data_IF_297250630619
#
_entry.id   IF_297250630619
#
_cell.length_a   1.000
_cell.length_b   1.000
_cell.length_c   1.000
_cell.angle_alpha   90.00
_cell.angle_beta   90.00
_cell.angle_gamma   90.00
#
_symmetry.space_group_name_H-M   'P 1'
#
loop_
_entity.id
_entity.type
_entity.pdbx_description
1 polymer ?
#
# COMPACT_ATOMS: atom_id res chain seq x y z
N UNK A 1 -46.78 27.44 -67.35
CA UNK A 1 -47.32 27.44 -65.72
C UNK A 1 -46.85 26.34 -65.00
N UNK A 2 -46.20 26.00 -64.32
CA UNK A 2 -45.59 26.95 -63.16
C UNK A 2 -45.46 26.11 -62.09
N UNK A 3 -43.90 26.47 -61.40
CA UNK A 3 -43.47 25.30 -60.30
C UNK A 3 -43.39 24.56 -60.27
N UNK A 4 -41.94 24.53 -59.48
CA UNK A 4 -41.35 24.74 -58.39
C UNK A 4 -39.25 24.06 -58.42
N UNK A 5 -38.82 25.22 -58.48
CA UNK A 5 -37.53 25.17 -57.82
C UNK A 5 -36.81 24.18 -57.41
N UNK A 6 -35.31 24.08 -58.65
CA UNK A 6 -33.94 23.17 -57.99
C UNK A 6 -33.60 24.29 -56.89
N UNK A 7 -33.00 23.39 -55.64
CA UNK A 7 -32.31 24.16 -54.92
C UNK A 7 -30.89 23.43 -54.41
N UNK A 8 -29.51 24.07 -54.99
CA UNK A 8 -28.38 23.93 -54.78
C UNK A 8 -27.97 24.07 -53.12
N UNK A 9 -27.28 22.65 -52.60
CA UNK A 9 -26.25 22.87 -51.84
C UNK A 9 -24.78 22.84 -52.59
N UNK A 10 -23.92 23.07 -52.34
CA UNK A 10 -23.15 23.17 -52.69
C UNK A 10 -22.08 22.63 -51.67
N UNK A 11 -21.62 22.38 -51.19
CA UNK A 11 -20.35 22.60 -49.88
C UNK A 11 -18.92 21.79 -50.26
N UNK A 12 -17.95 22.47 -49.91
CA UNK A 12 -16.72 22.00 -50.81
C UNK A 12 -16.04 21.03 -51.12
N UNK A 13 -15.15 21.34 -51.73
CA UNK A 13 -13.71 20.10 -52.11
C UNK A 13 -12.99 20.42 -50.48
N UNK A 14 -12.69 19.76 -49.66
CA UNK A 14 -11.63 19.87 -49.11
C UNK A 14 -10.64 18.63 -49.74
N UNK A 15 -9.50 19.20 -50.29
CA UNK A 15 -8.54 18.60 -50.45
C UNK A 15 -7.19 18.45 -49.80
N UNK A 16 -7.37 17.02 -48.84
CA UNK A 16 -6.61 17.18 -47.92
C UNK A 16 -5.66 16.59 -48.58
N UNK A 17 -4.43 17.43 -48.91
CA UNK A 17 -2.83 16.94 -49.19
C UNK A 17 -2.35 16.27 -47.50
N UNK A 18 -2.29 16.04 -47.77
CA UNK A 18 -2.00 14.64 -46.61
C UNK A 18 -1.03 13.50 -47.08
N UNK A 19 0.16 13.50 -46.99
CA UNK A 19 1.13 12.87 -47.92
C UNK A 19 1.59 11.52 -46.84
N UNK A 20 0.45 11.31 -46.15
CA UNK A 20 0.46 9.53 -45.83
C UNK A 20 0.55 8.20 -46.49
N UNK A 21 1.96 8.47 -46.95
CA UNK A 21 2.93 7.48 -46.96
C UNK A 21 2.85 5.95 -46.25
N UNK A 22 2.08 5.15 -46.80
CA UNK A 22 1.52 4.13 -45.53
C UNK A 22 3.35 3.72 -45.05
N UNK A 23 2.90 3.58 -43.73
CA UNK A 23 4.47 3.78 -42.89
C UNK A 23 4.25 2.35 -42.80
N UNK A 24 5.73 1.86 -42.36
CA UNK A 24 6.51 0.68 -42.58
C UNK A 24 5.48 -0.76 -41.63
N UNK A 25 4.72 -0.61 -41.46
CA UNK A 25 3.73 -1.21 -40.70
C UNK A 25 2.56 -1.47 -41.32
N UNK A 26 1.81 -0.24 -42.10
CA UNK A 26 0.65 -0.79 -43.24
C UNK A 26 1.22 -1.40 -44.48
N UNK A 27 2.70 -0.67 -44.62
CA UNK A 27 3.26 -1.60 -45.59
C UNK A 27 2.87 -3.08 -45.88
N UNK A 28 3.42 -3.44 -44.43
CA UNK A 28 3.44 -4.98 -43.76
C UNK A 28 2.20 -5.33 -44.10
N UNK A 29 1.02 -4.88 -43.49
CA UNK A 29 -0.44 -5.69 -43.44
C UNK A 29 -0.69 -5.44 -44.81
N UNK A 30 -0.29 -4.55 -45.83
CA UNK A 30 -0.84 -5.17 -47.31
C UNK A 30 0.25 -6.10 -47.95
N UNK A 31 0.93 -5.99 -47.34
CA UNK A 31 1.67 -7.04 -47.90
C UNK A 31 1.41 -8.30 -47.97
N UNK A 32 1.10 -8.42 -46.54
CA UNK A 32 0.79 -10.32 -46.58
C UNK A 32 -0.84 -10.80 -46.61
N UNK A 33 -1.79 -9.86 -47.52
CA UNK A 33 -3.13 -10.13 -47.88
C UNK A 33 -4.18 -10.24 -46.78
N UNK A 34 -3.70 -9.96 -45.59
CA UNK A 34 -4.51 -10.60 -44.75
C UNK A 34 -5.38 -9.31 -44.68
N UNK A 35 -5.53 -8.34 -44.75
CA UNK A 35 -6.86 -7.58 -44.96
C UNK A 35 -7.89 -8.00 -46.10
N UNK A 36 -7.44 -8.57 -46.72
CA UNK A 36 -8.07 -8.38 -48.03
C UNK A 36 -8.59 -9.98 -47.75
N UNK A 37 -8.28 -10.26 -47.07
CA UNK A 37 -8.74 -12.25 -46.49
C UNK A 37 -9.83 -11.74 -45.34
N UNK A 38 -9.97 -10.64 -44.47
CA UNK A 38 -10.42 -10.62 -43.64
C UNK A 38 -11.96 -9.80 -44.19
N UNK A 39 -11.70 -8.80 -44.87
CA UNK A 39 -12.42 -8.28 -45.54
C UNK A 39 -13.49 -9.36 -46.42
N UNK A 40 -13.21 -10.13 -47.12
CA UNK A 40 -13.72 -11.29 -47.78
C UNK A 40 -14.16 -12.57 -47.09
N UNK A 41 -13.88 -12.79 -45.69
CA UNK A 41 -14.50 -13.55 -44.49
C UNK A 41 -15.97 -12.62 -43.73
N UNK A 42 -15.32 -11.37 -43.38
CA UNK A 42 -16.43 -10.80 -43.24
C UNK A 42 -17.59 -10.34 -44.09
N UNK A 43 -17.25 -10.20 -45.43
CA UNK A 43 -18.37 -10.81 -46.70
C UNK A 43 -19.22 -12.08 -46.65
N UNK A 44 -18.46 -12.87 -46.48
CA UNK A 44 -18.85 -14.06 -46.48
C UNK A 44 -19.81 -14.17 -44.71
N UNK A 45 -19.58 -14.08 -44.15
CA UNK A 45 -20.79 -13.99 -42.80
C UNK A 45 -21.60 -12.98 -43.27
N UNK A 46 -21.51 -11.68 -43.58
CA UNK A 46 -22.71 -10.70 -44.22
C UNK A 46 -23.69 -11.57 -44.39
N UNK A 47 -23.45 -12.66 -46.12
CA UNK A 47 -24.33 -13.27 -46.78
C UNK A 47 -24.39 -14.57 -46.41
N UNK A 48 -23.32 -15.54 -45.67
CA UNK A 48 -24.24 -16.43 -45.16
C UNK A 48 -24.86 -16.69 -43.66
N UNK A 49 -24.85 -15.52 -43.12
CA UNK A 49 -24.51 -15.38 -41.28
C UNK A 49 -24.17 -16.62 -40.48
N UNK A 50 -23.29 -17.18 -40.90
CA UNK A 50 -22.61 -18.42 -40.29
C UNK A 50 -21.19 -18.55 -40.90
N UNK A 51 -20.42 -18.49 -39.66
CA UNK A 51 -18.97 -18.58 -40.00
C UNK A 51 -18.35 -19.52 -40.54
N UNK A 52 -18.94 -21.10 -39.69
CA UNK A 52 -18.63 -22.26 -40.04
C UNK A 52 -18.11 -22.60 -41.67
N UNK A 53 -19.31 -21.87 -42.20
CA UNK A 53 -19.39 -22.21 -43.73
C UNK A 53 -18.61 -21.66 -44.76
N UNK A 54 -17.84 -20.64 -44.30
CA UNK A 54 -16.72 -19.59 -44.51
C UNK A 54 -15.50 -20.49 -44.16
N UNK A 55 -15.36 -21.30 -43.72
CA UNK A 55 -13.98 -22.51 -43.35
C UNK A 55 -13.32 -22.97 -44.85
N UNK A 56 -14.56 -23.13 -45.67
CA UNK A 56 -13.91 -24.30 -46.59
C UNK A 56 -13.46 -23.43 -47.71
N UNK A 57 -13.02 -22.18 -47.72
CA UNK A 57 -12.92 -21.37 -49.22
C UNK A 57 -11.46 -21.07 -48.83
N UNK A 58 -10.85 -21.05 -47.75
CA UNK A 58 -9.70 -20.51 -47.65
C UNK A 58 -8.92 -21.21 -47.22
N UNK A 59 -7.82 -21.60 -48.03
CA UNK A 59 -6.92 -23.25 -47.88
C UNK A 59 -5.84 -22.24 -46.57
N UNK A 60 -6.23 -22.44 -45.41
CA UNK A 60 -5.22 -22.26 -44.28
C UNK A 60 -3.75 -23.36 -44.21
N UNK A 61 -3.15 -23.07 -44.81
CA UNK A 61 -1.83 -23.80 -44.99
C UNK A 61 -1.41 -23.55 -43.32
N UNK A 62 -0.87 -24.84 -42.95
CA UNK A 62 -0.59 -24.07 -41.27
C UNK A 62 0.91 -23.23 -41.08
N UNK A 63 0.94 -22.33 -40.52
CA UNK A 63 2.12 -21.43 -40.54
C UNK A 63 3.30 -22.26 -39.78
N UNK A 64 4.40 -22.40 -39.91
CA UNK A 64 5.30 -23.00 -38.55
C UNK A 64 4.76 -22.79 -37.39
N UNK A 65 5.35 -23.42 -36.70
CA UNK A 65 5.28 -23.95 -35.29
C UNK A 65 5.68 -22.88 -34.45
N UNK A 66 3.90 -21.89 -34.36
CA UNK A 66 4.20 -20.99 -32.92
C UNK A 66 5.00 -21.22 -31.86
N UNK A 67 5.99 -20.33 -30.98
CA UNK A 67 6.69 -21.20 -30.22
C UNK A 67 5.85 -20.77 -29.16
N UNK A 68 6.04 -21.85 -27.98
CA UNK A 68 5.32 -22.07 -26.83
C UNK A 68 5.07 -20.59 -26.17
N UNK A 69 3.70 -20.30 -25.97
CA UNK A 69 3.53 -19.19 -24.87
C UNK A 69 4.48 -19.36 -23.61
N UNK A 70 5.52 -18.47 -23.94
CA UNK A 70 6.19 -18.72 -22.24
C UNK A 70 4.93 -18.40 -21.05
N UNK A 71 4.62 -19.55 -20.09
CA UNK A 71 4.28 -19.09 -18.90
C UNK A 71 4.64 -17.48 -18.55
N UNK A 72 3.81 -16.91 -17.89
CA UNK A 72 4.38 -15.35 -16.92
C UNK A 72 4.59 -16.16 -15.58
N UNK A 73 4.56 -17.31 -15.12
CA UNK A 73 5.56 -17.59 -13.77
C UNK A 73 6.59 -18.27 -14.23
N UNK A 74 6.79 -18.63 -15.04
CA UNK A 74 8.31 -19.27 -15.34
C UNK A 74 9.28 -18.31 -15.18
N UNK A 75 10.00 -18.93 -13.96
CA UNK A 75 11.39 -17.78 -13.43
C UNK A 75 11.06 -17.11 -12.24
N UNK A 76 9.66 -16.43 -12.00
CA UNK A 76 9.48 -15.73 -10.85
C UNK A 76 9.57 -16.96 -9.21
N UNK A 77 10.09 -18.20 -9.35
CA UNK A 77 10.35 -18.59 -8.33
C UNK A 77 11.47 -18.14 -7.95
N UNK A 78 11.97 -17.34 -6.72
CA UNK A 78 13.31 -17.18 -5.91
C UNK A 78 13.10 -18.21 -4.86
N UNK A 79 13.69 -19.52 -5.18
CA UNK A 79 13.68 -20.38 -4.30
C UNK A 79 15.31 -19.62 -3.08
N UNK A 80 15.38 -20.31 -1.89
CA UNK A 80 16.70 -19.62 -1.34
C UNK A 80 17.86 -20.51 -2.06
N UNK A 81 18.59 -19.65 -2.09
CA UNK A 81 19.96 -20.62 -2.31
C UNK A 81 20.12 -21.74 -1.60
N UNK A 82 20.62 -22.83 -2.48
CA UNK A 82 21.18 -23.90 -1.76
C UNK A 82 22.48 -24.06 -1.27
N UNK A 83 22.74 -23.74 -0.52
CA UNK A 83 24.43 -23.38 0.30
C UNK A 83 24.90 -24.80 -0.38
N UNK A 84 26.21 -24.98 -0.29
CA UNK A 84 27.38 -25.92 -0.01
C UNK A 84 27.48 -26.26 1.24
N UNK A 85 27.82 -27.64 1.49
CA UNK A 85 28.41 -28.36 2.74
C UNK A 85 29.89 -27.50 3.60
N UNK A 86 30.71 -26.63 2.55
CA UNK A 86 31.83 -26.18 3.60
C UNK A 86 31.21 -24.89 3.49
N UNK A 87 30.57 -24.09 2.95
CA UNK A 87 30.33 -22.64 3.95
C UNK A 87 29.65 -22.97 5.48
N UNK A 88 30.38 -22.39 6.58
CA UNK A 88 29.04 -22.56 7.51
C UNK A 88 28.45 -21.13 7.81
N UNK A 89 27.68 -20.89 7.02
CA UNK A 89 26.82 -19.93 6.97
C UNK A 89 25.61 -20.54 7.30
N UNK A 90 24.77 -19.69 8.54
CA UNK A 90 23.84 -19.87 9.54
C UNK A 90 22.95 -19.68 7.91
N UNK A 91 21.99 -20.46 7.74
CA UNK A 91 20.46 -20.23 7.08
C UNK A 91 19.39 -19.63 8.23
N UNK A 92 19.54 -18.87 8.67
CA UNK A 92 18.99 -18.05 9.17
C UNK A 92 16.89 -17.56 9.28
N UNK A 93 16.88 -18.62 7.44
CA UNK A 93 15.45 -18.53 7.57
C UNK A 93 14.55 -20.63 8.40
N UNK A 94 15.29 -20.88 8.93
CA UNK A 94 15.10 -22.03 9.95
C UNK A 94 16.04 -22.23 11.37
N UNK A 95 17.34 -21.33 11.37
CA UNK A 95 18.24 -21.42 12.04
C UNK A 95 17.84 -21.01 13.57
N UNK A 96 17.85 -20.91 14.59
CA UNK A 96 17.78 -20.51 15.85
C UNK A 96 19.37 -20.70 16.53
N UNK A 97 20.54 -20.36 15.72
CA UNK A 97 21.69 -20.16 16.07
C UNK A 97 22.37 -18.90 17.04
N UNK A 98 22.11 -18.91 17.90
CA UNK A 98 23.00 -18.03 19.15
C UNK A 98 21.55 -17.69 20.29
N UNK A 99 20.51 -18.06 19.86
CA UNK A 99 19.63 -17.73 20.36
C UNK A 99 19.24 -18.50 21.97
N UNK A 100 18.98 -17.11 22.91
CA UNK A 100 19.80 -17.74 24.49
C UNK A 100 21.12 -18.05 24.94
N UNK A 101 22.11 -18.04 24.01
CA UNK A 101 23.25 -18.42 24.39
C UNK A 101 24.18 -16.98 25.41
N UNK A 102 23.84 -15.80 25.40
CA UNK A 102 24.75 -15.45 26.22
C UNK A 102 24.01 -14.24 26.08
N UNK A 103 23.79 -13.23 27.18
CA UNK A 103 23.25 -12.08 27.01
C UNK A 103 24.28 -11.19 26.69
N UNK A 104 23.49 -10.03 26.27
CA UNK A 104 24.37 -8.47 25.79
C UNK A 104 25.26 -7.70 26.94
N UNK A 105 26.01 -6.84 26.64
CA UNK A 105 27.17 -6.95 27.41
C UNK A 105 26.16 -5.19 28.43
N UNK A 106 26.74 -5.31 29.61
CA UNK A 106 25.79 -4.30 29.96
C UNK A 106 25.57 -3.10 29.36
N UNK A 107 26.47 -2.02 29.05
CA UNK A 107 26.34 -1.06 28.21
C UNK A 107 25.31 -1.44 26.99
N UNK A 108 25.36 -2.22 26.19
CA UNK A 108 24.10 -2.48 25.40
C UNK A 108 22.78 -2.53 26.07
N UNK A 109 22.95 -3.32 27.20
CA UNK A 109 21.55 -3.51 28.21
C UNK A 109 20.61 -2.14 28.78
N UNK A 110 21.26 -1.40 29.09
CA UNK A 110 21.45 -0.16 29.35
C UNK A 110 20.69 0.74 28.44
N UNK A 111 21.35 0.82 27.19
CA UNK A 111 21.02 1.07 25.94
C UNK A 111 19.84 0.92 25.40
N UNK A 112 19.15 -0.43 25.75
CA UNK A 112 18.50 -1.24 24.94
C UNK A 112 16.91 -0.91 26.17
N UNK A 113 17.36 -1.09 27.57
CA UNK A 113 16.02 -0.42 28.51
C UNK A 113 16.48 0.68 28.78
N UNK A 114 17.07 1.69 28.13
CA UNK A 114 16.63 2.78 28.56
C UNK A 114 15.23 3.77 28.52
N UNK A 115 14.64 4.35 29.51
CA UNK A 115 13.60 5.02 29.19
C UNK A 115 13.14 6.20 27.69
N UNK A 116 12.34 6.01 27.13
CA UNK A 116 11.68 6.47 26.14
C UNK A 116 11.62 8.44 26.11
N UNK A 117 12.33 9.12 25.79
CA UNK A 117 11.72 10.36 25.78
C UNK A 117 10.36 10.61 25.53
N UNK A 118 9.09 11.07 26.08
CA UNK A 118 8.14 11.93 26.12
C UNK A 118 7.41 12.48 24.75
N UNK A 119 8.85 13.09 24.28
CA UNK A 119 8.20 13.30 22.63
C UNK A 119 8.39 12.70 21.61
N UNK A 120 9.25 11.79 21.75
CA UNK A 120 9.00 10.55 20.98
C UNK A 120 7.89 9.71 20.46
N UNK A 121 6.84 9.49 21.55
CA UNK A 121 6.17 8.83 21.60
C UNK A 121 4.52 9.74 20.69
N UNK A 122 4.29 9.31 19.89
CA UNK A 122 3.33 9.36 19.31
C UNK A 122 1.98 8.99 19.47
N UNK A 123 1.05 9.32 18.90
CA UNK A 123 -0.86 8.76 19.43
C UNK A 123 -1.41 8.56 18.35
N UNK A 124 -2.28 7.30 17.76
CA UNK A 124 -2.78 7.12 16.73
C UNK A 124 -4.56 7.75 16.98
N UNK A 125 -4.69 8.63 15.62
CA UNK A 125 -6.44 8.46 15.99
C UNK A 125 -7.04 7.65 16.63
N UNK A 126 -6.55 6.39 17.04
CA UNK A 126 -7.72 5.83 18.23
C UNK A 126 -7.26 5.66 19.41
N UNK A 127 -6.20 6.53 19.44
CA UNK A 127 -5.94 6.75 21.08
C UNK A 127 -4.87 5.68 21.69
N UNK A 128 -4.27 5.26 20.43
CA UNK A 128 -2.85 3.63 21.11
C UNK A 128 -2.02 4.68 20.93
N UNK A 129 -0.94 4.58 21.80
CA UNK A 129 0.04 5.44 22.02
C UNK A 129 1.39 3.80 21.12
N UNK A 130 2.41 4.98 20.26
CA UNK A 130 3.37 4.48 19.97
C UNK A 130 4.89 4.98 19.28
N UNK A 131 5.61 4.15 19.45
CA UNK A 131 6.93 4.78 19.40
C UNK A 131 7.51 4.55 17.57
N UNK A 132 7.84 5.97 16.60
CA UNK A 132 7.55 5.74 15.46
C UNK A 132 9.18 4.31 15.36
N UNK A 133 8.83 3.66 14.46
CA UNK A 133 9.91 3.30 13.64
C UNK A 133 11.48 3.76 13.97
N UNK A 134 11.32 4.60 13.27
CA UNK A 134 12.91 5.23 13.19
C UNK A 134 13.77 5.05 14.22
N UNK A 135 13.12 5.01 15.35
CA UNK A 135 13.73 5.74 16.61
C UNK A 135 13.91 3.97 17.46
N UNK A 136 13.26 2.96 16.96
CA UNK A 136 13.65 1.98 16.94
C UNK A 136 14.93 1.49 16.15
N UNK A 137 14.69 1.69 15.03
CA UNK A 137 16.41 2.09 14.46
C UNK A 137 17.58 2.31 15.24
N UNK A 138 17.52 3.66 15.49
CA UNK A 138 18.36 4.24 16.03
C UNK A 138 18.56 3.85 17.51
N UNK A 139 18.05 3.15 18.23
CA UNK A 139 18.03 2.71 19.17
C UNK A 139 19.21 1.45 18.65
N UNK A 140 18.57 0.57 17.99
CA UNK A 140 19.25 -0.15 17.74
C UNK A 140 21.21 -0.14 17.08
N UNK A 141 21.00 1.10 16.22
CA UNK A 141 22.17 0.99 15.76
C UNK A 141 22.92 1.71 17.02
N UNK A 142 21.97 2.26 17.57
CA UNK A 142 22.98 2.92 19.05
C UNK A 142 23.64 2.02 19.94
N UNK A 143 22.90 0.64 20.34
CA UNK A 143 23.26 -0.23 20.87
C UNK A 143 24.61 -0.86 20.33
N UNK A 144 24.29 -1.66 18.95
CA UNK A 144 24.88 -2.72 18.04
C UNK A 144 25.44 -1.83 16.70
N UNK A 145 25.91 -0.66 16.84
CA UNK A 145 26.03 -0.50 15.57
C UNK A 145 25.82 -0.40 13.88
N UNK A 146 25.81 0.52 13.23
CA UNK A 146 25.72 0.12 11.94
C UNK A 146 26.13 -0.70 11.70
N UNK A 147 25.55 -1.95 10.62
CA UNK A 147 25.55 -3.40 10.65
C UNK A 147 25.50 -4.33 11.38
N UNK A 148 26.08 -4.14 12.82
CA UNK A 148 25.74 -4.71 13.98
C UNK A 148 24.62 -5.69 14.31
N UNK A 149 23.58 -5.57 13.46
CA UNK A 149 22.09 -6.03 13.49
C UNK A 149 21.08 -5.88 12.71
N UNK A 150 20.29 -7.03 12.16
CA UNK A 150 19.70 -7.32 10.39
C UNK A 150 18.57 -7.65 11.15
N UNK A 151 17.70 -7.86 10.11
CA UNK A 151 16.39 -8.82 9.61
C UNK A 151 16.51 -9.48 9.04
N UNK A 152 16.06 -11.07 9.39
CA UNK A 152 16.70 -12.47 8.51
C UNK A 152 14.81 -12.20 7.62
N UNK A 153 14.64 -12.46 6.67
CA UNK A 153 13.09 -13.11 6.49
C UNK A 153 12.89 -14.34 6.62
N UNK A 154 12.12 -14.99 7.25
CA UNK A 154 11.65 -16.14 7.43
C UNK A 154 10.25 -16.62 6.71
N UNK A 155 10.57 -17.58 6.08
CA UNK A 155 9.42 -18.15 5.11
C UNK A 155 8.70 -17.02 4.36
N UNK A 156 7.92 -17.83 3.09
CA UNK A 156 7.12 -16.62 2.24
C UNK A 156 6.24 -15.40 2.75
N UNK A 157 6.68 -14.66 1.88
CA UNK A 157 5.71 -13.50 2.08
C UNK A 157 3.96 -13.99 1.92
N UNK A 158 3.74 -14.10 2.29
CA UNK A 158 2.01 -14.25 2.27
C UNK A 158 1.32 -12.87 1.96
N UNK A 159 0.58 -12.66 0.84
CA UNK A 159 -0.11 -11.63 0.15
C UNK A 159 -1.43 -12.15 -0.13
N UNK A 160 -2.13 -11.79 0.92
CA UNK A 160 -3.91 -11.84 0.93
C UNK A 160 -4.15 -10.27 0.14
N UNK A 161 -5.87 -10.52 -0.39
CA UNK A 161 -6.32 -9.62 -1.13
C UNK A 161 -6.25 -8.01 -0.54
N UNK A 162 -6.02 -8.44 0.89
CA UNK A 162 -6.32 -7.21 1.47
C UNK A 162 -4.98 -7.02 2.91
N UNK A 163 -3.95 -7.78 2.83
CA UNK A 163 -2.68 -8.13 3.90
C UNK A 163 -1.43 -8.55 3.23
N UNK A 164 -0.40 -7.84 3.44
CA UNK A 164 0.67 -8.84 3.36
C UNK A 164 1.35 -8.87 4.94
N UNK A 165 1.68 -10.44 5.09
CA UNK A 165 2.20 -10.84 5.95
C UNK A 165 3.38 -11.65 6.19
N UNK A 166 4.49 -11.47 6.97
CA UNK A 166 5.90 -12.59 6.54
C UNK A 166 6.71 -12.79 8.20
N UNK A 167 6.98 -13.85 8.29
CA UNK A 167 7.81 -13.37 9.56
C UNK A 167 9.00 -13.39 9.22
N UNK A 168 9.94 -12.88 10.19
CA UNK A 168 10.82 -12.46 10.36
C UNK A 168 11.80 -12.71 11.65
N UNK A 169 13.10 -12.42 12.13
CA UNK A 169 13.67 -12.77 12.77
C UNK A 169 14.98 -12.12 12.93
N UNK A 170 15.06 -11.11 13.81
CA UNK A 170 16.16 -10.25 14.55
C UNK A 170 17.45 -10.88 14.97
N UNK A 171 18.08 -10.59 14.19
CA UNK A 171 19.50 -10.75 14.14
C UNK A 171 20.57 -9.73 15.23
N UNK A 172 21.25 -10.06 16.41
CA UNK A 172 21.73 -9.08 16.87
C UNK A 172 23.33 -9.72 16.90
N UNK A 173 24.38 -8.95 16.13
CA UNK A 173 25.76 -9.62 16.56
C UNK A 173 26.20 -11.25 16.44
N UNK A 174 25.48 -11.73 14.93
CA UNK A 174 25.73 -12.62 14.35
C UNK A 174 24.72 -13.60 15.08
N UNK A 175 23.71 -13.62 16.28
CA UNK A 175 23.26 -14.24 16.90
C UNK A 175 21.63 -13.92 16.66
N UNK A 176 20.48 -15.13 16.41
CA UNK A 176 19.18 -14.61 16.13
C UNK A 176 18.49 -14.28 17.87
N UNK A 177 18.27 -13.36 18.26
CA UNK A 177 17.11 -12.63 19.35
C UNK A 177 16.36 -12.76 19.66
N UNK A 178 15.36 -12.98 18.53
CA UNK A 178 13.48 -12.82 18.36
C UNK A 178 13.10 -12.62 17.15
N UNK A 179 11.99 -13.54 16.77
CA UNK A 179 11.08 -14.39 15.85
C UNK A 179 9.85 -13.27 16.11
N UNK A 180 9.28 -12.92 14.93
CA UNK A 180 7.85 -11.63 15.28
C UNK A 180 7.36 -11.80 13.73
N UNK A 181 6.31 -11.99 13.67
CA UNK A 181 5.14 -12.12 12.57
C UNK A 181 5.11 -10.60 12.24
N UNK A 182 5.42 -9.90 11.29
CA UNK A 182 5.06 -8.55 10.61
C UNK A 182 4.02 -8.61 9.50
N UNK A 183 3.19 -7.58 9.58
CA UNK A 183 1.87 -7.63 9.18
C UNK A 183 1.86 -6.24 8.81
N UNK A 184 1.39 -5.79 7.32
CA UNK A 184 0.29 -4.72 6.58
C UNK A 184 -1.02 -5.01 6.13
N UNK A 185 -1.56 -3.99 6.43
CA UNK A 185 -2.99 -3.50 5.31
C UNK A 185 -2.31 -2.89 4.22
N UNK A 186 -2.86 -3.60 3.45
CA UNK A 186 -3.14 -2.66 1.95
C UNK A 186 -4.43 -2.53 1.21
N UNK A 187 -4.79 -1.84 0.28
CA UNK A 187 -6.32 -1.60 -0.40
C UNK A 187 -6.02 -1.71 -1.87
N UNK A 188 -5.04 -1.41 -2.30
CA UNK A 188 -5.00 -1.41 -3.87
C UNK A 188 -3.99 -2.76 -4.19
N UNK A 189 -3.94 -3.66 -5.25
CA UNK A 189 -2.48 -4.11 -5.62
C UNK A 189 -1.51 -3.48 -5.95
N UNK A 190 -1.71 -2.36 -6.48
CA UNK A 190 -0.45 -1.33 -6.81
C UNK A 190 0.59 -1.01 -5.16
N UNK A 191 -0.19 -1.07 -3.83
CA UNK A 191 0.56 -1.07 -2.52
C UNK A 191 0.74 -2.18 -2.23
N UNK A 192 1.21 -3.18 -2.48
CA UNK A 192 1.68 -4.45 -2.50
C UNK A 192 3.03 -4.34 -1.82
N UNK A 193 4.12 -3.70 -2.51
CA UNK A 193 5.82 -2.92 -2.55
C UNK A 193 5.41 -1.93 -1.22
N UNK A 194 4.91 -0.84 -0.95
CA UNK A 194 4.82 -0.58 0.52
C UNK A 194 4.58 -1.37 1.77
N UNK A 195 3.62 -2.07 1.25
CA UNK A 195 2.92 -2.64 2.18
C UNK A 195 3.86 -3.76 2.84
N UNK A 196 4.62 -4.69 2.26
CA UNK A 196 6.22 -5.43 1.86
C UNK A 196 6.98 -4.73 3.03
N UNK A 197 7.48 -3.39 2.67
CA UNK A 197 8.36 -2.92 3.67
C UNK A 197 7.33 -2.57 4.89
N UNK A 198 6.46 -2.07 4.99
CA UNK A 198 5.52 -1.75 6.51
C UNK A 198 5.83 -3.21 6.78
N UNK A 199 5.52 -4.14 6.75
CA UNK A 199 4.86 -5.45 6.83
C UNK A 199 6.41 -5.92 7.59
N UNK A 200 7.87 -5.51 6.90
CA UNK A 200 9.25 -5.68 7.51
C UNK A 200 9.08 -4.71 8.96
N UNK A 201 8.92 -3.28 8.83
CA UNK A 201 8.53 -2.80 10.15
C UNK A 201 8.41 -2.93 11.09
N UNK A 202 7.29 -3.26 10.91
CA UNK A 202 5.90 -3.84 11.72
C UNK A 202 6.51 -5.21 12.49
N UNK A 203 7.60 -6.26 12.06
CA UNK A 203 7.94 -6.71 12.43
C UNK A 203 9.19 -6.81 13.42
N UNK A 204 9.62 -5.63 12.74
CA UNK A 204 10.87 -4.77 13.43
C UNK A 204 10.49 -4.85 15.02
N UNK A 205 9.26 -3.42 15.12
CA UNK A 205 9.20 -3.32 16.12
C UNK A 205 8.68 -4.18 17.51
N UNK A 206 7.87 -5.59 16.81
CA UNK A 206 7.39 -6.32 17.27
C UNK A 206 8.66 -7.34 18.41
N UNK A 207 9.87 -7.18 17.71
CA UNK A 207 11.06 -8.10 18.00
C UNK A 207 12.20 -7.45 19.03
N UNK A 208 11.97 -5.97 18.64
CA UNK A 208 12.37 -5.11 19.74
C UNK A 208 12.18 -4.99 20.93
N UNK A 209 10.75 -5.77 21.13
CA UNK A 209 9.92 -5.80 22.62
C UNK A 209 10.64 -6.96 23.50
N UNK A 210 11.35 -7.99 22.64
CA UNK A 210 12.08 -9.11 23.91
C UNK A 210 13.26 -8.57 23.81
N UNK A 211 13.84 -7.29 23.50
CA UNK A 211 15.13 -6.54 24.01
C UNK A 211 15.17 -5.87 25.27
N UNK A 212 13.74 -5.31 25.75
CA UNK A 212 13.05 -4.66 26.11
C UNK A 212 13.03 -2.99 26.07
N UNK A 213 12.75 -2.89 24.54
CA UNK A 213 12.63 -1.48 24.06
C UNK A 213 11.32 -0.77 23.81
N UNK A 214 11.08 0.04 24.53
CA UNK A 214 10.02 0.54 23.96
C UNK A 214 8.84 0.08 25.31
N UNK A 215 9.11 -0.69 26.46
CA UNK A 215 8.37 -1.54 27.35
C UNK A 215 7.44 -1.05 28.19
N UNK A 216 7.68 0.27 28.46
CA UNK A 216 6.71 1.25 29.21
C UNK A 216 5.38 1.15 28.20
N UNK A 217 5.14 1.18 26.54
CA UNK A 217 4.51 1.95 26.04
C UNK A 217 3.22 0.51 25.91
N UNK A 218 3.51 -0.52 26.69
CA UNK A 218 2.94 -1.79 26.69
C UNK A 218 2.32 -1.86 28.52
N UNK A 219 2.65 -0.69 29.40
CA UNK A 219 2.11 -1.06 30.64
C UNK A 219 1.05 0.19 30.73
N UNK A 220 -0.12 -0.62 31.05
CA UNK A 220 -1.62 0.03 31.13
C UNK A 220 -1.53 1.76 32.11
N UNK A 221 -0.62 1.62 33.55
CA UNK A 221 -0.23 2.58 34.16
C UNK A 221 0.28 3.90 33.55
N UNK A 222 1.24 3.21 32.54
CA UNK A 222 1.89 4.20 31.98
C UNK A 222 0.92 4.91 31.00
N UNK A 223 0.27 3.82 29.87
CA UNK A 223 -0.79 4.98 29.13
C UNK A 223 -1.22 5.86 29.73
N UNK A 224 -2.32 5.30 30.79
CA UNK A 224 -2.84 6.31 31.28
C UNK A 224 -2.07 7.46 31.86
N UNK A 225 -0.95 7.94 32.50
CA UNK A 225 -0.39 8.93 32.48
C UNK A 225 0.09 9.65 31.80
N UNK A 226 0.54 9.23 30.71
CA UNK A 226 0.39 9.85 29.44
C UNK A 226 -0.40 10.62 28.20
N UNK A 227 -1.19 9.11 28.33
CA UNK A 227 -3.05 10.15 27.46
C UNK A 227 -3.37 10.96 28.72
N UNK A 228 -3.01 11.28 29.64
CA UNK A 228 -3.60 12.32 30.52
C UNK A 228 -2.47 13.48 30.35
N UNK A 229 -1.49 13.72 30.35
CA UNK A 229 -0.34 14.63 30.32
C UNK A 229 -0.15 15.40 28.41
N UNK A 230 -0.40 14.23 27.45
CA UNK A 230 0.14 14.47 26.23
C UNK A 230 -0.96 14.55 25.45
N UNK A 231 -2.10 13.80 25.31
CA UNK A 231 -3.20 13.33 24.69
C UNK A 231 -4.39 14.20 24.51
N UNK A 232 -5.10 14.43 23.55
CA UNK A 232 -6.14 15.61 23.01
C UNK A 232 -7.24 14.71 22.59
N UNK A 233 -8.38 14.07 23.38
CA UNK A 233 -9.91 13.90 22.51
C UNK A 233 -10.61 14.88 21.80
N UNK A 234 -10.67 14.81 20.26
CA UNK A 234 -11.41 16.09 19.38
C UNK A 234 -12.62 14.86 18.53
N UNK A 235 -13.88 15.72 18.63
CA UNK A 235 -14.36 14.77 17.10
C UNK A 235 -13.51 16.00 15.93
N UNK A 236 -13.47 15.33 14.82
CA UNK A 236 -13.32 15.89 13.86
C UNK A 236 -14.13 15.57 12.23
N UNK A 237 -14.33 16.41 11.59
CA UNK A 237 -15.34 16.20 10.25
C UNK A 237 -13.97 16.15 9.39
N UNK A 238 -14.43 15.14 8.30
CA UNK A 238 -13.80 15.44 7.04
C UNK A 238 -14.58 16.51 6.49
N UNK A 239 -13.55 17.38 5.78
CA UNK A 239 -13.99 18.87 4.88
C UNK A 239 -15.06 18.47 3.36
N UNK A 240 -14.63 17.43 2.98
CA UNK A 240 -15.45 16.72 1.49
C UNK A 240 -16.56 15.71 1.93
N UNK A 241 -16.55 14.87 2.87
CA UNK A 241 -17.47 14.11 3.05
C UNK A 241 -18.83 14.30 4.08
N UNK A 242 -18.30 15.24 4.74
CA UNK A 242 -19.03 15.68 5.95
C UNK A 242 -18.92 14.62 7.44
N UNK A 243 -18.12 13.32 7.13
CA UNK A 243 -18.15 12.57 8.03
C UNK A 243 -17.43 12.82 9.12
N UNK A 244 -17.68 12.59 10.75
CA UNK A 244 -17.32 12.79 11.52
C UNK A 244 -17.17 11.77 12.40
N UNK A 245 -16.03 11.63 13.78
CA UNK A 245 -15.69 10.74 14.02
C UNK A 245 -14.88 11.40 15.27
N UNK A 246 -14.42 10.44 16.31
CA UNK A 246 -13.58 11.01 17.44
C UNK A 246 -11.99 10.31 17.38
N UNK A 247 -10.92 11.69 17.42
CA UNK A 247 -9.72 11.56 16.98
C UNK A 247 -8.85 11.93 18.18
N UNK A 248 -7.71 10.84 18.66
CA UNK A 248 -7.01 11.25 19.66
C UNK A 248 -5.62 11.61 18.47
N UNK A 249 -4.97 12.58 19.05
CA UNK A 249 -3.75 12.87 18.83
C UNK A 249 -3.32 13.71 20.46
N UNK A 250 -1.87 13.92 19.64
CA UNK A 250 -1.23 14.80 21.09
C UNK A 250 -1.23 15.85 21.00
N UNK A 251 -1.34 17.03 22.22
CA UNK A 251 -1.76 18.40 22.46
C UNK A 251 -0.86 19.56 21.54
N UNK A 252 0.45 18.93 20.93
CA UNK A 252 1.29 19.88 20.41
C UNK A 252 0.80 19.38 19.41
N UNK A 253 0.50 18.72 18.43
CA UNK A 253 0.08 17.98 17.01
C UNK A 253 -1.20 19.41 16.43
N UNK A 254 -1.06 19.64 15.56
CA UNK A 254 -1.97 20.15 14.57
C UNK A 254 -2.88 18.99 13.76
N UNK A 255 -4.25 19.59 13.53
CA UNK A 255 -4.85 18.72 12.94
C UNK A 255 -4.70 19.40 11.35
N UNK A 256 -4.16 17.87 10.50
CA UNK A 256 -4.14 18.16 8.89
C UNK A 256 -5.12 17.95 8.43
N UNK A 257 -5.10 18.92 7.18
CA UNK A 257 -6.13 18.72 5.87
C UNK A 257 -6.18 17.17 5.48
N UNK A 258 -7.28 16.68 5.04
CA UNK A 258 -8.33 17.22 5.36
C UNK A 258 -9.99 17.16 6.49
N UNK A 259 -9.07 17.50 7.79
CA UNK A 259 -9.78 16.90 8.51
C UNK A 259 -9.76 18.08 9.67
N UNK A 260 -11.40 18.91 10.20
CA UNK A 260 -11.26 19.64 10.64
C UNK A 260 -11.99 19.66 12.11
N UNK A 261 -11.42 20.08 13.43
CA UNK A 261 -12.27 20.10 14.71
C UNK A 261 -13.43 21.00 14.49
N UNK A 262 -14.41 19.98 14.96
CA UNK A 262 -15.50 20.35 15.27
C UNK A 262 -16.11 20.27 16.74
N UNK A 263 -16.15 21.43 17.16
CA UNK A 263 -16.23 21.64 18.53
C UNK A 263 -17.50 21.38 18.83
N UNK A 264 -17.65 20.58 19.83
CA UNK A 264 -19.43 20.24 20.36
C UNK A 264 -20.20 21.47 20.75
N UNK A 265 -20.76 22.42 19.43
CA UNK A 265 -21.46 23.01 20.25
C UNK A 265 -22.60 22.54 20.93
N UNK A 266 -22.55 22.68 22.89
CA UNK A 266 -23.32 22.47 23.81
C UNK A 266 -24.64 23.23 23.11
N UNK A 267 -25.48 22.67 22.74
CA UNK A 267 -27.14 23.12 22.15
C UNK A 267 -27.45 23.24 23.54
N UNK A 268 -27.91 24.38 23.26
CA UNK A 268 -29.04 25.43 24.01
C UNK A 268 -29.36 24.84 25.21
N UNK A 269 -29.40 25.68 26.30
CA UNK A 269 -30.01 26.21 27.31
C UNK A 269 -30.43 27.55 26.83
N UNK A 270 -31.61 27.74 25.85
CA UNK A 270 -32.31 29.14 25.10
C UNK A 270 -33.61 28.92 24.61
N UNK A 271 -34.10 29.29 25.92
CA UNK A 271 -35.68 29.84 25.40
C UNK A 271 -36.89 29.37 26.51
N UNK A 272 -37.70 29.93 27.56
CA UNK A 272 -38.70 30.06 28.01
C UNK A 272 -38.99 31.69 27.94
N UNK A 273 -39.65 32.73 27.42
CA UNK A 273 -39.83 34.25 27.83
C UNK A 273 -41.27 34.25 28.17
N UNK A 274 -41.45 34.99 29.29
CA UNK A 274 -42.78 35.60 29.67
C UNK A 274 -42.84 37.27 30.64
N UNK A 275 -43.12 38.08 29.55
CA UNK A 275 -43.13 39.44 29.80
C UNK A 275 -43.97 39.65 31.29
N UNK A 276 -43.79 41.13 31.92
CA UNK A 276 -45.22 41.65 32.45
C UNK A 276 -44.36 43.17 33.15
N UNK A 277 -44.66 44.13 32.87
CA UNK A 277 -44.49 45.16 33.67
C UNK A 277 -44.59 45.43 35.10
N UNK A 278 -44.07 46.53 35.95
CA UNK A 278 -44.26 46.21 37.30
C UNK A 278 -43.57 47.67 37.87
N UNK A 279 -43.60 48.75 37.75
CA UNK A 279 -42.97 50.20 38.83
C UNK A 279 -42.71 49.77 39.99
N UNK A 280 -41.48 50.44 40.57
CA UNK A 280 -41.57 51.54 41.66
C UNK A 280 -39.97 52.20 41.32
N UNK A 281 -40.14 53.46 41.51
CA UNK A 281 -38.79 54.12 42.71
C UNK A 281 -39.13 53.92 44.17
N UNK A 282 -38.10 53.53 44.58
CA UNK A 282 -37.75 54.61 45.20
C UNK A 282 -36.26 54.44 46.01
#
# INVERSE_FOLDING_TARGET
MSGTEKDKQADAKVEVEGDDEPDEWDKRIFSTGCSDENASLNNCFFEKKDWRACKGEHDLSPAPASEPLRSLTDGLADPPPVLGEHEKQVDWTRSFHGLSATPFTPDQAAILQADLSHDDIEIKPDGIIYLPEIKYRRILNKAFGPGGWGLAPRGETIVTGKVVTREYGLVCGGRLVSIARGEQQYFDPDGIPTATEGCKSNALMRCCKDLGIASELWDPRYIKRFMKSAGKECVVEHVVTKKRRKHWMRKDDELRYPLKEVGVQQQGAGGAGAGGSGQARR
#
